data_IF_778288706057
#
_entry.id   IF_778288706057
#
_cell.length_a   1.000
_cell.length_b   1.000
_cell.length_c   1.000
_cell.angle_alpha   90.00
_cell.angle_beta   90.00
_cell.angle_gamma   90.00
#
_symmetry.space_group_name_H-M   'P 1'
#
loop_
_entity.id
_entity.type
_entity.pdbx_description
1 polymer ?
#
# COMPACT_ATOMS: atom_id res chain seq x y z
N UNK A 1 -30.56 -2.22 27.33
CA UNK A 1 -30.27 -0.66 26.78
C UNK A 1 -28.98 -0.48 26.92
N UNK A 2 -28.25 -0.48 25.81
CA UNK A 2 -27.23 0.05 25.07
C UNK A 2 -26.63 1.43 25.04
N UNK A 3 -26.14 1.78 25.76
CA UNK A 3 -25.41 3.07 26.22
C UNK A 3 -25.36 3.83 25.04
N UNK A 4 -26.07 4.80 24.53
CA UNK A 4 -25.49 5.20 22.86
C UNK A 4 -24.63 6.26 22.88
N UNK A 5 -23.18 5.58 22.86
CA UNK A 5 -22.11 6.86 22.74
C UNK A 5 -22.47 7.81 21.69
N UNK A 6 -22.41 8.83 22.04
CA UNK A 6 -22.54 10.03 20.78
C UNK A 6 -21.11 10.67 20.67
N UNK A 7 -20.33 10.77 19.57
CA UNK A 7 -19.62 11.30 18.74
C UNK A 7 -19.23 12.54 19.15
N UNK A 8 -18.75 12.98 20.52
CA UNK A 8 -18.61 14.57 20.81
C UNK A 8 -18.09 15.22 19.76
N UNK A 9 -17.23 14.53 20.15
CA UNK A 9 -15.75 15.05 18.98
C UNK A 9 -15.54 14.70 17.73
N UNK A 10 -16.67 14.55 16.50
CA UNK A 10 -16.80 14.54 15.25
C UNK A 10 -17.45 16.15 14.63
N UNK A 11 -16.57 17.22 14.72
CA UNK A 11 -16.81 17.91 14.21
C UNK A 11 -17.56 18.17 12.90
N UNK A 12 -17.25 17.37 11.98
CA UNK A 12 -17.47 16.87 10.62
C UNK A 12 -19.07 16.54 10.23
N UNK A 13 -19.24 16.02 11.37
CA UNK A 13 -21.06 16.14 11.68
C UNK A 13 -22.09 17.31 12.07
N UNK A 14 -21.24 18.20 12.74
CA UNK A 14 -22.15 19.35 12.91
C UNK A 14 -21.72 20.57 11.90
N UNK A 15 -20.54 19.85 11.29
CA UNK A 15 -20.29 21.76 10.61
C UNK A 15 -19.44 21.35 9.13
N UNK A 16 -19.55 21.86 8.24
CA UNK A 16 -18.54 21.54 6.86
C UNK A 16 -19.35 20.79 5.90
N UNK A 17 -18.87 19.90 4.72
CA UNK A 17 -19.65 19.31 3.72
C UNK A 17 -20.21 18.26 4.07
N UNK A 18 -19.76 17.08 4.75
CA UNK A 18 -20.88 15.98 5.35
C UNK A 18 -22.07 16.19 6.21
N UNK A 19 -21.76 17.49 7.01
CA UNK A 19 -22.93 17.92 7.36
C UNK A 19 -24.32 18.64 7.19
N UNK A 20 -23.52 19.29 5.99
CA UNK A 20 -24.34 19.83 4.92
C UNK A 20 -25.05 18.54 4.00
N UNK A 21 -24.33 17.49 3.31
CA UNK A 21 -25.25 16.64 2.61
C UNK A 21 -26.12 15.63 3.60
N UNK A 22 -25.88 15.55 4.76
CA UNK A 22 -26.92 14.67 5.90
C UNK A 22 -28.49 15.79 5.97
N UNK A 23 -27.47 16.82 6.32
CA UNK A 23 -28.96 17.86 6.19
C UNK A 23 -29.96 17.83 5.36
N UNK A 24 -29.34 17.49 3.63
CA UNK A 24 -30.40 17.22 2.73
C UNK A 24 -30.94 15.94 2.44
N UNK A 25 -29.85 15.21 2.98
CA UNK A 25 -31.24 13.65 3.24
C UNK A 25 -32.07 13.67 4.10
N UNK A 26 -31.91 14.12 5.37
CA UNK A 26 -33.04 13.82 6.22
C UNK A 26 -34.12 14.45 5.76
N UNK A 27 -35.58 14.30 6.32
CA UNK A 27 -36.30 14.91 6.65
C UNK A 27 -37.47 13.72 5.42
N UNK A 28 -38.94 14.44 5.76
CA UNK A 28 -39.67 14.26 4.97
C UNK A 28 -39.92 12.41 4.49
N UNK A 29 -39.21 11.84 6.61
CA UNK A 29 -39.76 10.17 6.08
C UNK A 29 -38.57 9.43 6.19
N UNK A 30 -37.81 10.62 5.38
CA UNK A 30 -36.09 9.85 4.98
C UNK A 30 -34.91 9.79 6.24
N UNK A 31 -34.30 8.76 6.15
CA UNK A 31 -33.15 9.17 7.53
C UNK A 31 -31.78 8.88 6.62
N UNK A 32 -30.34 9.52 6.66
CA UNK A 32 -29.61 8.98 6.60
C UNK A 32 -28.35 8.89 7.47
N UNK A 33 -27.41 8.44 7.40
CA UNK A 33 -26.34 8.65 8.53
C UNK A 33 -24.69 8.30 7.78
N UNK A 34 -23.68 8.55 8.62
CA UNK A 34 -22.61 7.97 8.16
C UNK A 34 -22.45 6.69 8.47
N UNK A 35 -21.35 6.01 7.44
CA UNK A 35 -21.04 4.36 8.10
C UNK A 35 -20.27 4.41 7.78
N UNK A 36 -19.87 2.81 8.25
CA UNK A 36 -18.26 2.04 7.73
C UNK A 36 -17.40 2.43 8.78
N UNK A 37 -15.85 2.55 7.64
CA UNK A 37 -14.94 3.22 7.85
C UNK A 37 -14.65 4.41 9.11
N UNK A 38 -15.10 5.80 8.30
CA UNK A 38 -15.41 7.04 8.89
C UNK A 38 -15.94 6.89 10.44
N UNK A 39 -16.75 6.22 10.58
CA UNK A 39 -17.20 5.59 12.11
C UNK A 39 -16.60 5.26 12.98
N UNK A 40 -15.76 3.91 12.75
CA UNK A 40 -14.75 3.35 13.08
C UNK A 40 -14.19 4.08 13.22
N UNK A 41 -13.27 4.49 12.56
CA UNK A 41 -12.08 5.81 12.82
C UNK A 41 -12.17 6.64 13.80
N UNK A 42 -13.37 7.29 13.80
CA UNK A 42 -13.71 8.41 14.97
C UNK A 42 -13.36 7.66 16.08
N UNK A 43 -14.52 6.24 16.20
CA UNK A 43 -14.65 5.53 17.31
C UNK A 43 -12.82 5.38 17.96
N UNK A 44 -12.43 5.01 17.19
CA UNK A 44 -10.91 4.27 17.47
C UNK A 44 -9.53 6.19 17.62
N UNK A 45 -10.18 7.08 17.07
CA UNK A 45 -9.40 8.61 17.20
C UNK A 45 -8.21 8.40 16.42
N UNK A 46 -8.43 7.76 15.05
CA UNK A 46 -7.89 7.44 13.80
C UNK A 46 -8.28 8.65 12.73
N UNK A 47 -7.25 8.89 11.93
CA UNK A 47 -7.72 9.69 10.78
C UNK A 47 -8.70 9.01 10.26
N UNK A 48 -9.60 10.08 9.45
CA UNK A 48 -11.10 10.12 8.90
C UNK A 48 -10.52 10.42 7.56
N UNK A 49 -10.81 9.66 6.68
CA UNK A 49 -10.69 8.87 4.68
C UNK A 49 -12.19 9.66 4.28
N UNK A 50 -12.54 8.56 3.52
CA UNK A 50 -13.21 8.65 2.84
C UNK A 50 -15.11 9.09 3.55
N UNK A 51 -15.98 9.56 3.02
CA UNK A 51 -16.98 9.23 4.13
C UNK A 51 -18.00 8.94 3.28
N UNK A 52 -18.63 7.76 3.91
CA UNK A 52 -19.42 6.99 3.16
C UNK A 52 -20.57 7.50 3.62
N UNK A 53 -22.08 7.51 3.06
CA UNK A 53 -23.27 7.49 3.67
C UNK A 53 -24.49 6.62 3.01
N UNK A 54 -25.06 5.84 4.21
CA UNK A 54 -25.97 5.29 3.96
C UNK A 54 -27.62 6.17 4.02
N UNK A 55 -28.64 5.82 2.86
CA UNK A 55 -29.80 6.72 3.26
C UNK A 55 -31.26 5.63 3.10
N UNK A 56 -32.24 5.96 3.58
CA UNK A 56 -33.57 5.19 3.31
C UNK A 56 -33.91 5.98 2.12
N UNK A 57 -34.09 6.99 1.38
CA UNK A 57 -34.28 7.25 0.34
C UNK A 57 -33.62 6.68 -1.05
N UNK A 58 -34.48 6.76 -1.92
CA UNK A 58 -33.86 6.18 -3.21
C UNK A 58 -32.90 7.13 -3.99
N UNK A 59 -32.36 6.28 -5.03
CA UNK A 59 -31.32 7.42 -5.56
C UNK A 59 -32.01 8.23 -6.49
N UNK A 60 -33.23 8.17 -6.72
CA UNK A 60 -33.96 9.46 -7.35
C UNK A 60 -34.34 10.46 -6.72
N UNK A 61 -34.92 9.92 -5.42
CA UNK A 61 -34.81 11.06 -4.26
C UNK A 61 -33.67 11.64 -3.64
N UNK A 62 -32.64 10.69 -3.64
CA UNK A 62 -31.41 11.41 -3.25
C UNK A 62 -31.08 12.44 -4.54
N UNK A 63 -30.98 12.35 -5.54
CA UNK A 63 -30.47 12.73 -7.13
C UNK A 63 -31.48 14.40 -6.82
N UNK A 64 -32.86 14.48 -6.85
CA UNK A 64 -33.72 15.30 -6.55
C UNK A 64 -33.65 16.41 -5.23
N UNK A 65 -33.28 16.28 -4.21
CA UNK A 65 -32.61 16.78 -2.99
C UNK A 65 -31.86 17.37 -3.26
N UNK A 66 -30.36 16.59 -3.62
CA UNK A 66 -29.07 16.83 -3.86
C UNK A 66 -29.46 18.27 -5.13
N UNK A 67 -30.05 18.15 -6.45
CA UNK A 67 -30.69 19.18 -7.15
C UNK A 67 -31.41 20.78 -6.22
N UNK A 68 -32.21 20.47 -5.55
CA UNK A 68 -32.82 21.37 -5.18
C UNK A 68 -32.35 22.11 -4.12
N UNK A 69 -30.83 21.34 -3.46
CA UNK A 69 -30.03 21.90 -2.75
C UNK A 69 -28.58 22.21 -3.32
N UNK A 70 -28.73 22.62 -4.72
CA UNK A 70 -27.61 23.46 -5.58
C UNK A 70 -26.36 22.39 -5.47
N UNK A 71 -26.54 20.91 -4.74
CA UNK A 71 -25.30 19.84 -4.91
C UNK A 71 -25.40 19.06 -6.27
N UNK A 72 -24.65 19.22 -6.64
CA UNK A 72 -23.89 18.32 -8.05
C UNK A 72 -23.79 17.00 -7.70
N UNK A 73 -24.79 15.64 -7.93
CA UNK A 73 -25.00 14.91 -8.43
C UNK A 73 -24.55 14.14 -9.50
N UNK A 74 -23.85 12.59 -9.45
CA UNK A 74 -22.92 11.47 -10.49
C UNK A 74 -23.48 10.40 -9.92
N UNK A 75 -24.43 9.91 -10.78
CA UNK A 75 -24.98 8.37 -10.42
C UNK A 75 -23.71 7.36 -11.11
N UNK A 76 -22.84 7.24 -10.03
CA UNK A 76 -21.93 5.98 -9.99
C UNK A 76 -22.00 4.53 -10.16
N UNK A 77 -23.33 4.68 -9.89
CA UNK A 77 -23.51 3.22 -9.34
C UNK A 77 -25.06 2.94 -8.75
N UNK A 78 -26.14 3.39 -9.73
CA UNK A 78 -27.16 3.70 -9.79
C UNK A 78 -28.12 2.30 -9.31
N UNK A 79 -27.57 1.24 -10.33
CA UNK A 79 -28.38 -0.28 -10.30
C UNK A 79 -27.57 -0.72 -9.10
N UNK A 80 -26.96 -0.74 -8.07
CA UNK A 80 -26.60 -0.60 -6.71
C UNK A 80 -26.98 0.08 -5.87
N UNK A 81 -27.79 1.22 -5.71
CA UNK A 81 -27.99 2.42 -5.24
C UNK A 81 -27.50 3.43 -4.44
N UNK A 82 -26.12 3.08 -5.65
CA UNK A 82 -25.12 4.65 -5.28
C UNK A 82 -25.13 5.75 -5.82
N UNK A 83 -25.22 6.82 -5.41
CA UNK A 83 -25.13 8.03 -6.05
C UNK A 83 -23.83 8.82 -5.46
N UNK A 84 -22.78 9.35 -6.25
CA UNK A 84 -21.70 10.19 -5.52
C UNK A 84 -22.16 11.66 -5.83
N UNK A 85 -22.68 12.47 -4.10
CA UNK A 85 -23.03 14.14 -4.06
C UNK A 85 -21.68 14.75 -4.14
N UNK A 86 -21.60 15.92 -4.78
CA UNK A 86 -19.75 16.58 -4.55
C UNK A 86 -20.45 18.07 -3.97
N UNK A 87 -19.96 18.14 -2.43
CA UNK A 87 -19.65 19.14 -2.38
C UNK A 87 -18.26 19.76 -1.57
N UNK A 88 -18.34 21.06 -2.19
CA UNK A 88 -16.67 22.07 -1.67
C UNK A 88 -15.35 21.10 -2.72
N UNK A 89 -15.76 20.18 -3.63
CA UNK A 89 -15.03 19.74 -4.64
C UNK A 89 -14.12 18.03 -3.86
N UNK A 90 -15.31 17.97 -2.50
CA UNK A 90 -15.72 16.52 -1.76
C UNK A 90 -16.56 15.46 -2.42
N UNK A 91 -16.16 14.32 -3.10
CA UNK A 91 -17.11 13.70 -3.02
C UNK A 91 -17.40 12.66 -2.23
N UNK A 92 -19.24 12.22 -1.80
CA UNK A 92 -19.77 11.38 -1.24
C UNK A 92 -20.19 10.48 -1.52
N UNK A 93 -19.87 8.92 -1.42
CA UNK A 93 -20.93 7.94 -1.45
C UNK A 93 -22.18 7.92 -1.22
N UNK A 94 -23.48 8.32 -1.51
CA UNK A 94 -24.50 7.89 -1.10
C UNK A 94 -25.33 6.81 -1.31
N UNK A 95 -25.26 5.73 -0.59
CA UNK A 95 -25.96 4.67 -0.93
C UNK A 95 -27.23 4.30 -0.28
N UNK A 96 -28.41 3.47 -1.45
CA UNK A 96 -29.27 3.19 -0.41
C UNK A 96 -29.65 2.48 0.13
N UNK A 97 -30.23 2.33 1.21
CA UNK A 97 -29.72 0.99 2.83
C UNK A 97 -30.62 0.12 1.24
N UNK A 98 -30.21 -1.63 1.36
CA UNK A 98 -30.37 -2.48 0.69
C UNK A 98 -29.85 -3.65 1.60
N UNK A 99 -31.01 -4.65 1.12
CA UNK A 99 -30.58 -5.88 1.58
C UNK A 99 -30.02 -6.85 0.18
N UNK A 100 -29.57 -7.76 0.14
CA UNK A 100 -28.59 -8.61 -0.54
C UNK A 100 -29.87 -10.26 -0.80
N UNK A 101 -30.39 -10.17 -2.25
CA UNK A 101 -31.95 -11.17 -1.90
C UNK A 101 -30.70 -12.25 -2.68
N UNK A 102 -30.09 -12.23 -3.79
CA UNK A 102 -28.77 -13.07 -3.74
C UNK A 102 -27.42 -12.85 -4.39
N UNK A 103 -26.70 -13.55 -3.90
CA UNK A 103 -25.20 -12.78 -4.03
C UNK A 103 -24.18 -13.91 -4.55
N UNK A 104 -23.64 -13.28 -6.26
CA UNK A 104 -22.92 -14.29 -6.66
C UNK A 104 -21.50 -13.53 -6.74
N UNK A 105 -20.88 -13.98 -6.14
CA UNK A 105 -19.60 -12.82 -6.04
C UNK A 105 -19.77 -11.72 -5.75
N UNK A 106 -19.43 -10.90 -7.01
CA UNK A 106 -19.35 -9.55 -7.13
C UNK A 106 -21.18 -8.68 -7.39
N UNK A 107 -21.78 -9.18 -7.86
CA UNK A 107 -22.57 -9.38 -8.46
C UNK A 107 -24.36 -9.87 -7.56
N UNK A 108 -24.57 -8.87 -6.35
CA UNK A 108 -25.81 -9.31 -6.03
C UNK A 108 -26.92 -8.64 -6.71
N UNK A 109 -27.80 -9.75 -6.46
CA UNK A 109 -29.33 -9.00 -6.96
C UNK A 109 -30.21 -7.93 -5.24
N UNK A 110 -29.88 -6.55 -5.79
CA UNK A 110 -30.26 -5.76 -4.58
C UNK A 110 -31.52 -5.69 -4.16
N UNK A 111 -32.55 -5.65 -3.81
CA UNK A 111 -34.03 -5.28 -2.76
C UNK A 111 -33.39 -3.90 -2.09
N UNK A 112 -33.93 -2.53 -2.65
CA UNK A 112 -33.84 -1.32 -1.52
C UNK A 112 -34.58 -1.41 -0.49
N UNK A 113 -34.25 -1.26 0.50
CA UNK A 113 -34.92 -1.34 2.26
C UNK A 113 -34.90 -0.24 3.05
N UNK A 114 -35.36 0.02 4.29
CA UNK A 114 -35.50 0.35 5.16
C UNK A 114 -34.87 0.26 6.58
N UNK A 115 -34.53 -0.85 6.44
CA UNK A 115 -34.37 -1.84 7.58
C UNK A 115 -32.21 -1.37 7.94
N UNK A 116 -32.27 -0.37 8.58
CA UNK A 116 -30.75 0.08 8.97
C UNK A 116 -29.99 -1.19 9.83
N UNK A 117 -30.60 -2.42 10.49
CA UNK A 117 -30.18 -3.64 10.95
C UNK A 117 -30.01 -4.89 10.17
N UNK A 118 -30.49 -4.25 8.96
CA UNK A 118 -30.04 -6.10 7.84
C UNK A 118 -28.93 -5.04 6.97
N UNK A 119 -28.96 -3.45 6.41
CA UNK A 119 -28.39 -3.08 6.04
C UNK A 119 -26.53 -3.12 6.49
N UNK A 120 -26.77 -3.76 8.10
CA UNK A 120 -25.45 -3.72 8.68
C UNK A 120 -24.83 -4.91 8.63
N UNK A 121 -26.09 -6.15 8.50
CA UNK A 121 -25.58 -7.40 8.75
C UNK A 121 -25.55 -7.89 7.09
N UNK A 122 -25.55 -7.00 6.57
CA UNK A 122 -25.28 -7.76 4.89
C UNK A 122 -23.44 -7.41 4.77
N UNK A 123 -22.67 -6.23 5.41
CA UNK A 123 -21.15 -5.90 5.96
C UNK A 123 -20.50 -6.93 6.40
N UNK A 124 -19.08 -6.61 6.38
CA UNK A 124 -17.97 -7.81 6.28
C UNK A 124 -17.66 -7.96 7.60
N UNK A 125 -17.43 -6.44 8.11
CA UNK A 125 -17.21 -6.74 9.88
C UNK A 125 -17.90 -6.06 11.26
N UNK A 126 -17.88 -6.40 12.08
CA UNK A 126 -18.66 -6.15 13.33
C UNK A 126 -18.44 -4.52 13.22
N UNK A 127 -17.13 -4.23 13.46
CA UNK A 127 -16.25 -3.31 13.48
C UNK A 127 -16.53 -2.02 12.44
N UNK A 128 -17.37 -2.70 10.91
CA UNK A 128 -17.43 -1.79 9.37
C UNK A 128 -19.02 -1.74 9.87
N UNK A 129 -19.64 -2.20 10.97
CA UNK A 129 -21.28 -2.70 10.70
C UNK A 129 -22.07 -1.54 11.29
N UNK A 130 -21.05 -0.17 12.19
CA UNK A 130 -21.46 0.41 12.67
C UNK A 130 -21.96 2.09 11.75
N UNK A 131 -23.14 2.40 12.53
CA UNK A 131 -23.67 3.95 11.65
C UNK A 131 -23.86 4.93 12.69
N UNK A 132 -23.31 6.40 12.25
CA UNK A 132 -23.80 7.54 13.21
C UNK A 132 -24.78 8.57 12.68
N UNK A 133 -25.98 8.72 12.99
CA UNK A 133 -26.49 10.12 12.87
C UNK A 133 -26.19 11.47 12.79
N UNK A 134 -26.44 12.39 12.27
CA UNK A 134 -26.43 13.85 12.47
C UNK A 134 -26.36 14.44 13.64
N UNK A 135 -27.28 13.93 14.91
CA UNK A 135 -26.92 13.97 16.23
C UNK A 135 -25.64 13.94 16.82
N UNK A 136 -25.02 12.92 16.53
CA UNK A 136 -24.17 12.30 16.69
C UNK A 136 -23.94 10.71 17.45
N UNK A 137 -25.57 10.47 17.68
CA UNK A 137 -25.58 9.03 18.05
C UNK A 137 -24.94 7.64 16.65
N UNK A 138 -24.62 6.99 17.42
CA UNK A 138 -23.64 5.68 16.95
C UNK A 138 -24.87 4.35 17.25
N UNK A 139 -25.61 4.16 16.08
CA UNK A 139 -25.99 2.94 15.99
C UNK A 139 -25.57 1.40 15.92
N UNK A 140 -25.67 0.50 16.66
CA UNK A 140 -24.93 -0.91 16.89
C UNK A 140 -25.70 -1.81 16.27
N UNK A 141 -25.72 -2.60 15.44
CA UNK A 141 -26.80 -3.99 15.02
C UNK A 141 -26.22 -4.90 15.11
N UNK A 142 -25.03 -5.13 14.86
CA UNK A 142 -24.05 -6.00 14.90
C UNK A 142 -23.30 -6.69 15.94
N UNK A 143 -22.99 -6.06 17.10
CA UNK A 143 -22.25 -6.05 18.41
C UNK A 143 -20.38 -4.95 18.08
N UNK A 144 -20.49 -4.09 17.36
CA UNK A 144 -19.23 -3.49 16.64
C UNK A 144 -18.83 -2.33 17.69
N UNK A 145 -19.13 -1.82 18.35
CA UNK A 145 -19.09 -1.06 19.76
C UNK A 145 -18.23 -1.75 20.55
N UNK A 146 -18.21 -2.81 21.12
CA UNK A 146 -17.39 -4.07 22.42
C UNK A 146 -16.48 -4.39 21.89
N UNK A 147 -16.69 -4.74 20.17
CA UNK A 147 -15.24 -5.20 19.20
C UNK A 147 -14.71 -4.21 19.11
N UNK A 148 -14.87 -2.64 18.70
CA UNK A 148 -13.75 -1.75 18.88
C UNK A 148 -12.89 -1.11 20.58
N UNK A 149 -13.63 -1.43 21.32
CA UNK A 149 -13.30 -1.73 22.28
C UNK A 149 -12.11 -2.15 22.74
N UNK A 150 -12.34 -3.53 22.58
CA UNK A 150 -11.57 -4.50 21.92
C UNK A 150 -10.31 -4.84 21.38
N UNK A 151 -10.46 -4.03 20.59
CA UNK A 151 -9.11 -3.95 19.29
C UNK A 151 -9.34 -5.03 18.87
N UNK A 152 -10.84 -5.85 18.66
CA UNK A 152 -11.24 -7.02 18.05
C UNK A 152 -11.96 -6.87 16.71
N UNK A 153 -11.31 -7.73 15.20
CA UNK A 153 -11.99 -7.69 14.10
C UNK A 153 -12.53 -9.19 13.90
N UNK A 154 -14.08 -9.02 13.99
CA UNK A 154 -15.00 -10.11 13.84
C UNK A 154 -15.66 -10.05 12.40
N UNK A 155 -16.10 -11.03 11.27
CA UNK A 155 -17.49 -11.55 10.61
C UNK A 155 -18.29 -11.01 11.38
N UNK A 156 -18.89 -10.27 10.94
CA UNK A 156 -20.62 -10.13 11.12
C UNK A 156 -21.16 -11.68 10.68
N UNK A 157 -21.99 -12.46 11.87
CA UNK A 157 -22.65 -13.81 11.77
C UNK A 157 -21.77 -14.77 11.35
N UNK A 158 -22.19 -15.90 10.48
CA UNK A 158 -21.31 -17.30 10.11
C UNK A 158 -19.73 -16.63 9.52
N UNK A 159 -18.59 -16.68 9.83
CA UNK A 159 -17.71 -16.26 9.23
C UNK A 159 -17.57 -17.42 7.79
N UNK A 160 -17.71 -18.39 7.72
CA UNK A 160 -17.67 -19.34 6.80
C UNK A 160 -18.65 -18.96 5.24
N UNK A 161 -19.95 -18.72 5.78
CA UNK A 161 -20.42 -18.16 4.35
C UNK A 161 -20.33 -16.90 4.25
N UNK A 162 -19.80 -16.03 5.42
CA UNK A 162 -19.68 -14.65 4.54
C UNK A 162 -18.15 -14.96 3.59
N UNK A 163 -17.20 -15.78 3.89
CA UNK A 163 -16.10 -16.03 3.36
C UNK A 163 -16.67 -16.30 1.17
N UNK A 164 -17.54 -17.33 1.86
CA UNK A 164 -18.01 -18.08 0.84
C UNK A 164 -18.97 -16.94 -0.61
N UNK A 165 -19.55 -15.81 0.22
CA UNK A 165 -20.09 -14.79 -0.44
C UNK A 165 -19.28 -13.71 -1.62
N UNK A 166 -17.88 -13.88 -0.49
CA UNK A 166 -16.72 -12.89 -1.28
C UNK A 166 -15.31 -13.33 -0.91
N UNK A 167 -14.40 -14.16 -1.27
CA UNK A 167 -13.25 -14.89 -0.88
C UNK A 167 -12.38 -13.52 -0.99
N UNK A 168 -12.79 -12.50 -1.20
CA UNK A 168 -11.42 -11.49 -0.95
C UNK A 168 -11.67 -11.06 0.61
N UNK A 169 -12.93 -11.62 1.25
CA UNK A 169 -12.90 -11.29 3.02
C UNK A 169 -12.14 -11.66 3.60
N UNK A 170 -11.25 -12.79 3.16
CA UNK A 170 -9.95 -13.46 3.46
C UNK A 170 -8.88 -12.29 3.67
N UNK A 171 -8.68 -11.77 2.50
CA UNK A 171 -7.27 -10.68 2.56
C UNK A 171 -7.95 -9.38 3.42
N UNK A 172 -9.36 -8.94 3.25
CA UNK A 172 -9.76 -7.89 3.80
C UNK A 172 -9.07 -7.97 5.67
N UNK A 173 -10.11 -9.61 5.93
CA UNK A 173 -10.06 -9.87 7.41
C UNK A 173 -8.24 -9.43 7.95
N UNK A 174 -7.11 -9.89 7.49
CA UNK A 174 -6.12 -9.24 7.66
C UNK A 174 -5.80 -8.55 8.00
N UNK A 175 -6.01 -7.62 6.06
CA UNK A 175 -5.85 -6.02 6.49
C UNK A 175 -6.39 -5.62 7.19
N UNK A 176 -7.65 -5.59 7.75
CA UNK A 176 -8.90 -4.82 8.56
C UNK A 176 -7.79 -5.31 10.17
N UNK A 177 -7.70 -6.25 10.52
CA UNK A 177 -7.16 -6.65 11.43
C UNK A 177 -5.31 -5.96 11.99
N UNK A 178 -4.71 -5.83 10.68
CA UNK A 178 -3.37 -5.44 10.94
C UNK A 178 -3.53 -3.85 11.16
N UNK A 179 -4.20 -3.17 10.32
CA UNK A 179 -4.99 -1.63 10.42
C UNK A 179 -5.28 -1.07 12.01
N UNK A 180 -6.27 -1.91 12.69
CA UNK A 180 -7.32 -1.74 13.89
C UNK A 180 -7.57 -2.98 14.91
N UNK A 181 -7.09 -4.21 14.89
CA UNK A 181 -6.68 -5.17 15.56
C UNK A 181 -5.65 -5.21 16.52
N UNK A 182 -6.36 -5.81 17.52
CA UNK A 182 -4.59 -6.05 18.29
C UNK A 182 -4.94 -7.55 19.43
N UNK A 183 -3.42 -8.27 19.18
CA UNK A 183 -2.96 -9.45 19.89
C UNK A 183 -3.59 -10.57 18.61
N UNK A 184 -3.44 -11.54 18.88
CA UNK A 184 -3.86 -12.19 17.44
C UNK A 184 -5.52 -12.38 16.91
N UNK A 185 -5.07 -12.44 16.07
CA UNK A 185 -7.03 -12.60 15.02
C UNK A 185 -7.93 -13.67 15.53
N UNK A 186 -9.20 -13.07 15.48
CA UNK A 186 -10.50 -13.75 16.01
C UNK A 186 -10.29 -15.35 15.57
N UNK A 187 -10.21 -16.08 16.29
CA UNK A 187 -10.18 -17.16 16.23
C UNK A 187 -11.15 -18.17 15.42
N UNK A 188 -12.42 -17.64 15.37
CA UNK A 188 -13.22 -18.03 14.17
C UNK A 188 -13.21 -17.65 12.66
N UNK A 189 -13.08 -16.56 12.90
CA UNK A 189 -12.45 -15.56 11.42
C UNK A 189 -11.09 -16.33 10.62
N UNK A 190 -9.94 -16.60 11.85
CA UNK A 190 -9.09 -17.24 11.57
C UNK A 190 -9.10 -18.74 10.66
N UNK A 191 -10.03 -19.50 11.48
CA UNK A 191 -10.13 -20.24 11.03
C UNK A 191 -10.82 -20.80 9.77
N UNK A 192 -11.73 -20.22 9.60
CA UNK A 192 -12.61 -19.97 8.15
C UNK A 192 -12.00 -19.35 6.82
N UNK A 193 -11.05 -18.38 7.45
CA UNK A 193 -9.60 -18.25 6.46
C UNK A 193 -9.24 -19.40 5.93
N UNK A 194 -8.85 -20.13 6.29
CA UNK A 194 -8.05 -21.24 6.28
C UNK A 194 -8.60 -22.02 5.37
N UNK A 195 -9.68 -22.56 6.53
CA UNK A 195 -11.07 -23.25 5.42
C UNK A 195 -11.14 -22.95 3.66
N UNK A 196 -11.50 -21.66 3.92
CA UNK A 196 -11.83 -20.94 2.37
C UNK A 196 -10.65 -20.25 1.57
N UNK A 197 -9.26 -21.13 2.01
CA UNK A 197 -8.18 -20.05 0.68
C UNK A 197 -8.19 -20.62 -0.09
N UNK A 198 -8.45 -21.77 -0.81
CA UNK A 198 -9.10 -22.28 -1.86
C UNK A 198 -9.75 -21.41 -2.83
N UNK A 199 -10.54 -20.89 -2.50
CA UNK A 199 -11.25 -19.64 -3.23
C UNK A 199 -10.49 -17.87 -3.69
N UNK A 200 -9.39 -18.14 -2.80
CA UNK A 200 -8.53 -16.95 -3.34
C UNK A 200 -8.03 -17.39 -4.61
N UNK A 201 -8.10 -18.18 -5.54
CA UNK A 201 -7.73 -18.70 -6.69
C UNK A 201 -9.01 -17.91 -7.54
N UNK A 202 -9.80 -17.50 -7.38
CA UNK A 202 -10.97 -17.25 -8.01
C UNK A 202 -10.90 -15.56 -8.33
N UNK A 203 -10.18 -14.97 -7.73
CA UNK A 203 -10.12 -13.70 -7.22
C UNK A 203 -9.26 -12.91 -8.53
N UNK A 204 -9.91 -11.49 -8.76
CA UNK A 204 -8.46 -11.02 -10.41
C UNK A 204 -7.65 -10.37 -8.96
N UNK A 205 -6.41 -10.43 -9.53
CA UNK A 205 -5.26 -10.08 -9.35
C UNK A 205 -5.35 -8.56 -9.30
N UNK A 206 -6.56 -7.39 -9.49
CA UNK A 206 -6.37 -6.24 -8.82
C UNK A 206 -6.83 -5.89 -7.56
N UNK A 207 -8.06 -7.15 -7.48
CA UNK A 207 -8.72 -7.06 -5.93
C UNK A 207 -7.80 -6.96 -5.10
N UNK A 208 -6.76 -8.58 -5.28
CA UNK A 208 -5.79 -9.16 -4.53
C UNK A 208 -4.64 -8.13 -4.49
N UNK A 209 -4.38 -7.38 -5.27
CA UNK A 209 -3.06 -6.17 -4.90
C UNK A 209 -3.80 -4.91 -3.81
N UNK A 210 -4.85 -4.97 -4.06
CA UNK A 210 -5.13 -3.21 -3.97
C UNK A 210 -5.38 -4.38 -2.29
N UNK A 211 -5.71 -4.91 -1.30
CA UNK A 211 -5.49 -5.17 -0.35
C UNK A 211 -4.37 -6.23 0.35
N UNK A 212 -3.28 -6.55 -0.96
CA UNK A 212 -2.24 -6.84 -0.04
C UNK A 212 -1.11 -5.45 -0.03
N UNK A 213 -1.61 -4.84 -0.70
CA UNK A 213 -0.59 -3.18 -0.85
C UNK A 213 -0.98 -2.55 0.23
N UNK A 214 -2.22 -2.63 1.03
CA UNK A 214 -3.00 -1.81 1.92
C UNK A 214 -2.17 -3.00 3.72
N UNK A 215 -2.37 -4.09 3.27
CA UNK A 215 -1.74 -4.79 4.39
C UNK A 215 -0.06 -4.48 4.57
N UNK A 216 0.25 -4.63 3.78
CA UNK A 216 2.26 -4.08 3.83
C UNK A 216 2.12 -2.76 4.37
N UNK A 217 1.16 -1.66 4.64
CA UNK A 217 2.02 -0.70 4.87
C UNK A 217 1.02 -0.21 6.55
N UNK A 218 0.25 -1.46 6.86
CA UNK A 218 -0.67 -1.51 8.15
C UNK A 218 0.42 -1.77 9.46
N UNK A 219 -0.17 -0.84 10.56
CA UNK A 219 1.01 -0.99 11.55
C UNK A 219 1.14 -2.45 12.26
N UNK A 220 0.18 -3.12 12.24
CA UNK A 220 -0.16 -4.51 12.59
C UNK A 220 0.36 -5.47 11.53
N UNK A 221 0.93 -4.86 10.45
CA UNK A 221 1.37 -5.98 9.45
C UNK A 221 2.32 -7.42 9.72
N UNK A 222 2.95 -6.74 10.20
CA UNK A 222 4.03 -7.79 10.66
C UNK A 222 3.29 -8.99 11.10
N UNK A 223 2.46 -9.00 12.60
CA UNK A 223 1.73 -10.01 12.81
C UNK A 223 0.96 -10.88 11.77
N UNK A 224 -0.22 -9.79 11.10
CA UNK A 224 -1.09 -10.14 10.17
C UNK A 224 -0.36 -11.25 9.11
N UNK A 225 0.78 -10.56 8.61
CA UNK A 225 1.48 -11.81 7.67
C UNK A 225 1.84 -12.99 8.36
N UNK A 226 2.34 -12.48 9.55
CA UNK A 226 2.85 -13.76 10.25
C UNK A 226 2.03 -15.24 10.56
N UNK A 227 0.37 -14.34 10.85
CA UNK A 227 -0.54 -15.53 10.55
C UNK A 227 -0.85 -15.71 9.92
N UNK A 228 -0.95 -15.07 8.75
CA UNK A 228 -0.97 -15.45 7.36
C UNK A 228 -0.27 -16.90 6.85
N UNK A 229 1.15 -16.56 7.21
CA UNK A 229 2.06 -17.49 7.25
C UNK A 229 1.80 -18.80 7.04
N UNK A 230 1.38 -18.74 9.06
CA UNK A 230 1.30 -19.87 9.82
C UNK A 230 -0.28 -20.60 9.24
N UNK A 231 -0.71 -20.37 8.47
CA UNK A 231 -2.22 -20.76 8.03
C UNK A 231 -2.43 -21.24 6.51
N UNK A 232 -0.99 -20.80 6.22
CA UNK A 232 -0.96 -21.26 4.60
C UNK A 232 -1.40 -20.56 3.34
N UNK A 233 -1.76 -19.05 4.05
CA UNK A 233 -2.26 -18.19 2.90
C UNK A 233 -1.59 -17.53 1.70
N UNK A 234 -0.01 -17.27 2.55
CA UNK A 234 0.79 -16.63 1.16
C UNK A 234 1.17 -17.26 0.34
N UNK A 235 1.15 -18.89 -0.21
CA UNK A 235 1.54 -19.32 -0.84
C UNK A 235 0.48 -19.12 -2.40
N UNK A 236 -1.06 -18.99 -1.63
CA UNK A 236 -1.76 -19.35 -3.06
C UNK A 236 -1.97 -17.77 -3.42
N UNK A 237 -1.12 -17.05 -2.90
CA UNK A 237 -0.87 -14.94 -3.03
C UNK A 237 -0.15 -15.00 -3.94
N UNK A 238 0.95 -15.22 -3.62
CA UNK A 238 2.50 -14.70 -4.39
C UNK A 238 3.05 -16.03 -5.26
N UNK A 239 2.59 -16.96 -5.01
CA UNK A 239 3.33 -18.38 -5.84
C UNK A 239 4.40 -18.83 -5.40
N UNK A 240 5.14 -18.38 -4.54
CA UNK A 240 6.46 -18.34 -4.47
C UNK A 240 6.57 -18.48 -2.77
N UNK A 241 8.09 -18.54 -2.51
CA UNK A 241 8.59 -18.61 -1.32
C UNK A 241 8.33 -17.30 -0.64
N UNK A 242 8.03 -17.21 0.83
CA UNK A 242 7.71 -16.02 1.30
C UNK A 242 8.68 -16.19 2.75
N UNK A 243 9.71 -15.28 3.07
CA UNK A 243 10.38 -14.78 3.74
C UNK A 243 10.08 -13.30 4.97
N UNK A 244 9.61 -14.51 6.17
CA UNK A 244 8.68 -13.48 7.00
C UNK A 244 9.47 -12.79 8.29
N UNK A 245 11.10 -13.11 8.18
CA UNK A 245 12.12 -12.92 8.95
C UNK A 245 12.37 -11.37 8.52
N UNK A 246 13.02 -11.65 7.07
CA UNK A 246 13.22 -10.37 6.14
C UNK A 246 12.11 -8.90 6.18
N UNK A 247 11.14 -9.88 6.54
CA UNK A 247 9.55 -8.49 6.13
C UNK A 247 9.98 -8.16 7.36
N UNK A 248 10.22 -8.32 8.70
CA UNK A 248 9.94 -8.24 10.26
C UNK A 248 11.22 -6.80 10.35
N UNK A 249 12.28 -7.58 9.44
CA UNK A 249 13.42 -6.72 9.51
C UNK A 249 13.52 -5.56 8.90
N UNK A 250 12.61 -5.63 7.22
CA UNK A 250 12.42 -4.59 7.04
C UNK A 250 11.50 -3.53 7.95
N UNK A 251 10.36 -3.78 8.12
CA UNK A 251 9.55 -2.95 9.00
C UNK A 251 10.31 -2.49 10.08
N UNK A 252 11.29 -2.62 11.17
CA UNK A 252 11.89 -2.59 11.71
C UNK A 252 13.50 -1.80 11.85
N UNK A 253 13.64 -2.00 10.53
CA UNK A 253 14.52 -0.60 9.55
C UNK A 253 14.05 0.50 9.08
N UNK A 254 13.22 0.22 8.53
CA UNK A 254 12.02 1.66 8.63
C UNK A 254 11.80 2.44 9.79
N UNK A 255 11.39 1.87 10.74
CA UNK A 255 11.01 2.74 12.33
C UNK A 255 12.33 2.98 12.81
N UNK A 256 13.44 1.95 12.92
CA UNK A 256 14.65 2.67 13.30
C UNK A 256 15.49 4.06 12.01
N UNK A 257 15.19 4.29 10.61
CA UNK A 257 14.98 5.09 10.15
C UNK A 257 13.99 6.40 9.92
N UNK A 258 13.33 6.05 10.69
CA UNK A 258 11.99 7.56 10.88
C UNK A 258 11.67 6.98 9.52
N UNK A 259 11.75 6.23 8.63
CA UNK A 259 11.15 6.20 7.24
C UNK A 259 9.45 5.68 7.12
N UNK A 260 8.36 6.57 6.35
CA UNK A 260 7.31 6.50 6.04
C UNK A 260 7.58 4.57 5.69
N UNK A 261 6.18 3.92 5.64
CA UNK A 261 6.28 2.66 5.56
C UNK A 261 5.58 2.49 3.70
N UNK A 262 6.57 1.48 3.34
CA UNK A 262 6.52 1.72 1.88
C UNK A 262 6.15 -0.01 1.31
N UNK A 263 5.00 -0.13 0.39
CA UNK A 263 4.28 -1.33 0.34
C UNK A 263 5.68 -2.10 -0.34
N UNK A 264 5.72 -1.42 -1.72
CA UNK A 264 6.60 -2.32 -2.21
C UNK A 264 7.94 -2.91 -2.20
N UNK A 265 8.75 -1.97 -0.97
CA UNK A 265 9.92 -2.37 -0.31
C UNK A 265 9.77 -3.61 1.09
N UNK A 266 8.44 -3.29 1.31
CA UNK A 266 8.04 -4.75 2.16
C UNK A 266 7.84 -5.70 1.50
N UNK A 267 7.06 -5.53 0.48
CA UNK A 267 6.45 -6.93 -0.67
C UNK A 267 7.98 -7.43 -1.07
N UNK A 268 8.91 -6.75 -1.52
CA UNK A 268 10.09 -7.13 -1.96
C UNK A 268 10.96 -7.99 -1.18
N UNK A 269 10.89 -7.57 0.47
CA UNK A 269 11.67 -7.95 2.03
C UNK A 269 10.76 -9.43 2.05
N UNK A 270 9.55 -9.56 1.61
CA UNK A 270 8.60 -10.69 2.09
C UNK A 270 9.01 -12.02 0.67
N UNK A 271 8.94 -11.20 -0.67
CA UNK A 271 8.67 -12.61 -1.18
C UNK A 271 9.92 -12.39 -2.90
N UNK A 272 11.08 -11.19 -2.51
CA UNK A 272 11.96 -11.46 -3.64
C UNK A 272 13.32 -11.96 -3.03
N UNK A 273 13.63 -13.26 -3.69
CA UNK A 273 14.95 -13.33 -3.66
C UNK A 273 15.86 -12.44 -4.60
N UNK A 274 15.03 -13.24 -5.91
CA UNK A 274 15.90 -13.34 -7.10
C UNK A 274 15.03 -11.77 -7.84
N UNK A 275 15.81 -12.10 -9.27
CA UNK A 275 15.07 -10.82 -10.28
C UNK A 275 13.84 -11.97 -10.78
N UNK A 276 13.97 -13.00 -11.12
CA UNK A 276 12.62 -13.64 -11.39
C UNK A 276 11.55 -13.42 -10.42
N UNK A 277 11.45 -13.55 -9.00
CA UNK A 277 10.83 -13.00 -8.11
C UNK A 277 9.90 -12.43 -8.63
N UNK A 278 10.42 -10.98 -9.01
CA UNK A 278 10.17 -10.00 -9.28
C UNK A 278 9.21 -9.62 -10.29
N UNK A 279 9.38 -10.84 -11.54
CA UNK A 279 8.11 -11.01 -12.82
C UNK A 279 7.51 -11.64 -12.67
N UNK A 280 7.20 -12.58 -11.68
CA UNK A 280 5.87 -13.48 -11.24
C UNK A 280 5.41 -13.30 -10.15
N UNK A 281 5.62 -12.11 -9.05
CA UNK A 281 4.79 -10.96 -8.52
C UNK A 281 4.34 -10.14 -9.46
N UNK A 282 4.57 -9.60 -10.30
CA UNK A 282 4.21 -9.02 -11.71
C UNK A 282 3.28 -9.10 -12.37
N UNK A 283 3.41 -10.62 -12.52
CA UNK A 283 2.16 -11.28 -13.14
C UNK A 283 1.23 -11.45 -12.45
N UNK A 284 1.01 -11.96 -10.92
CA UNK A 284 0.51 -12.69 -10.02
C UNK A 284 -0.52 -11.25 -9.74
N UNK A 285 0.42 -10.18 -9.00
CA UNK A 285 -0.60 -9.15 -8.85
C UNK A 285 -0.55 -7.16 -9.47
N UNK A 286 -0.62 -8.24 -10.52
CA UNK A 286 -0.64 -6.98 -11.68
C UNK A 286 0.00 -5.50 -11.85
N UNK A 287 1.17 -5.50 -11.57
CA UNK A 287 2.12 -4.73 -10.54
C UNK A 287 2.36 -4.08 -11.63
N UNK A 288 2.48 -2.31 -11.79
CA UNK A 288 2.90 -1.40 -12.73
C UNK A 288 3.94 -1.57 -13.08
N UNK A 289 4.91 -1.06 -14.42
CA UNK A 289 5.84 -1.19 -14.45
C UNK A 289 7.20 -0.34 -13.80
N UNK A 290 6.94 0.35 -13.19
CA UNK A 290 7.34 0.98 -11.70
C UNK A 290 7.74 -0.06 -10.86
N UNK A 291 6.68 -0.65 -10.04
CA UNK A 291 6.66 -1.13 -9.38
C UNK A 291 7.83 -2.63 -9.33
N UNK A 292 7.50 -3.04 -10.84
CA UNK A 292 8.21 -4.45 -11.27
C UNK A 292 9.72 -3.95 -11.57
N UNK A 293 10.41 -3.08 -12.02
CA UNK A 293 11.39 -2.54 -11.81
C UNK A 293 12.22 -2.14 -10.53
N UNK A 294 11.52 -2.06 -9.55
CA UNK A 294 11.77 -1.49 -8.53
C UNK A 294 12.03 -2.70 -7.50
N UNK A 295 10.73 -3.75 -7.34
CA UNK A 295 11.53 -5.70 -7.05
C UNK A 295 12.40 -5.62 -8.02
N UNK A 296 12.29 -5.70 -9.13
CA UNK A 296 13.87 -6.44 -9.72
C UNK A 296 15.06 -5.86 -9.51
N UNK A 297 15.04 -4.12 -9.00
CA UNK A 297 16.50 -4.12 -8.86
C UNK A 297 16.84 -4.50 -7.51
N UNK A 298 15.78 -4.38 -6.54
CA UNK A 298 15.69 -5.28 -5.45
C UNK A 298 16.39 -6.38 -5.00
N UNK A 299 15.60 -7.54 -6.00
CA UNK A 299 16.47 -9.20 -6.33
C UNK A 299 17.62 -8.78 -7.16
N UNK A 300 18.31 -8.04 -7.89
CA UNK A 300 19.31 -8.44 -8.10
C UNK A 300 20.49 -8.10 -7.27
N UNK A 301 21.62 -9.15 -7.08
CA UNK A 301 22.57 -9.38 -6.41
C UNK A 301 22.45 -8.49 -4.52
N UNK A 302 21.18 -8.59 -4.28
CA UNK A 302 21.69 -7.73 -3.05
C UNK A 302 22.66 -8.38 -2.23
N UNK A 303 22.92 -9.49 -1.88
CA UNK A 303 23.82 -10.46 -1.37
C UNK A 303 25.25 -9.63 -1.09
N UNK A 304 25.57 -9.04 -1.97
CA UNK A 304 26.78 -8.48 -2.33
C UNK A 304 27.14 -7.12 -1.98
N UNK A 305 26.10 -6.67 -1.10
CA UNK A 305 25.72 -5.27 0.33
C UNK A 305 26.39 -5.54 1.08
N UNK A 306 26.32 -6.31 1.60
CA UNK A 306 26.69 -6.96 2.87
C UNK A 306 28.35 -6.53 3.33
N UNK A 307 29.24 -5.97 3.47
CA UNK A 307 30.55 -5.63 4.19
C UNK A 307 31.35 -4.80 3.18
N UNK A 308 30.35 -3.55 2.35
CA UNK A 308 31.59 -2.91 1.49
C UNK A 308 31.59 -1.65 2.38
N UNK A 309 32.87 -0.93 2.17
CA UNK A 309 32.99 0.10 2.13
C UNK A 309 32.35 1.58 1.88
N UNK A 310 32.89 2.53 2.18
CA UNK A 310 32.10 3.54 2.12
C UNK A 310 32.61 4.03 0.30
N UNK A 311 33.97 3.74 0.18
CA UNK A 311 34.11 4.65 -1.68
C UNK A 311 33.13 3.14 -2.47
N UNK A 312 32.74 2.12 -1.91
CA UNK A 312 31.94 1.28 -3.10
C UNK A 312 30.81 1.89 -2.74
N UNK A 313 30.08 1.87 -1.54
CA UNK A 313 28.48 2.59 -1.22
C UNK A 313 28.45 4.07 -2.55
N UNK A 314 29.73 4.32 -2.38
CA UNK A 314 29.22 5.81 -3.11
C UNK A 314 29.44 5.40 -4.71
N UNK A 315 29.93 4.60 -5.09
CA UNK A 315 30.17 3.86 -6.47
C UNK A 315 29.04 3.37 -7.05
N UNK A 316 27.99 2.54 -5.87
CA UNK A 316 27.11 1.89 -5.90
C UNK A 316 25.61 3.07 -5.85
N UNK A 317 25.60 4.15 -5.38
CA UNK A 317 24.73 5.60 -5.33
C UNK A 317 24.59 5.96 -6.74
N UNK A 318 25.90 6.40 -6.97
CA UNK A 318 26.21 6.64 -8.58
C UNK A 318 25.61 5.78 -9.17
N UNK A 319 25.59 4.61 -9.47
CA UNK A 319 25.37 3.89 -10.77
C UNK A 319 24.02 3.76 -10.71
N UNK A 320 23.11 3.31 -8.89
CA UNK A 320 21.64 3.17 -8.65
C UNK A 320 20.83 4.91 -8.61
N UNK A 321 21.33 5.87 -8.55
CA UNK A 321 20.39 6.34 -7.86
C UNK A 321 19.99 6.50 -6.70
N UNK A 322 19.49 7.64 -5.63
CA UNK A 322 19.28 7.54 -4.39
C UNK A 322 17.85 6.80 -3.82
N UNK A 323 16.97 6.03 -4.30
CA UNK A 323 16.13 5.30 -4.16
C UNK A 323 15.94 3.66 -4.36
N UNK A 324 16.92 3.67 -5.29
CA UNK A 324 17.49 1.89 -5.30
C UNK A 324 18.31 1.73 -5.19
N UNK A 325 18.84 2.59 -4.66
CA UNK A 325 20.58 2.13 -4.00
C UNK A 325 20.08 1.90 -2.54
N UNK A 326 18.78 2.78 -1.70
CA UNK A 326 18.17 2.54 -0.35
C UNK A 326 17.38 1.61 -0.34
N UNK A 327 16.43 1.14 -1.43
CA UNK A 327 15.59 0.07 -1.22
C UNK A 327 16.71 -1.29 -1.21
N UNK A 328 17.41 -1.24 -2.20
CA UNK A 328 18.81 -2.31 -2.34
C UNK A 328 19.34 -2.86 -1.14
N UNK A 329 19.72 -1.92 -0.33
CA UNK A 329 20.56 -1.63 1.21
C UNK A 329 19.23 -2.41 2.40
N UNK A 330 18.77 -1.73 2.23
CA UNK A 330 17.72 -1.83 2.81
C UNK A 330 17.21 -3.49 2.95
N UNK A 331 17.08 -4.15 1.89
CA UNK A 331 16.55 -5.79 1.70
C UNK A 331 17.92 -6.23 2.30
N UNK A 332 18.87 -5.79 1.94
CA UNK A 332 20.40 -6.76 2.30
C UNK A 332 20.31 -7.06 3.63
N UNK A 333 20.41 -5.87 4.52
CA UNK A 333 20.11 -5.30 5.72
C UNK A 333 19.16 -5.55 6.30
N UNK A 334 17.71 -5.88 5.82
CA UNK A 334 16.69 -6.84 6.65
C UNK A 334 17.27 -8.66 6.22
N UNK A 335 17.68 -8.85 5.21
CA UNK A 335 17.97 -10.57 5.41
C UNK A 335 19.41 -10.76 6.02
N UNK A 336 20.33 -9.87 6.25
CA UNK A 336 21.41 -10.12 7.25
C UNK A 336 21.40 -10.60 8.95
N UNK A 337 19.97 -10.47 9.04
CA UNK A 337 19.84 -10.67 10.60
C UNK A 337 20.41 -9.86 11.63
N UNK A 338 20.94 -8.67 11.05
CA UNK A 338 21.75 -7.31 11.50
C UNK A 338 20.30 -6.71 12.92
N UNK A 339 20.69 -6.11 13.56
CA UNK A 339 20.46 -5.46 14.41
C UNK A 339 19.52 -4.53 14.19
N UNK A 340 18.30 -3.68 14.08
CA UNK A 340 17.54 -2.91 13.35
C UNK A 340 18.55 -1.45 14.03
N UNK A 341 19.09 -1.31 14.52
CA UNK A 341 19.98 0.31 14.98
C UNK A 341 21.05 -0.10 14.95
N UNK A 342 21.78 -0.90 13.88
CA UNK A 342 23.20 -1.56 13.59
C UNK A 342 23.65 -0.06 12.80
N UNK A 343 25.17 0.35 13.36
CA UNK A 343 25.36 1.77 13.06
C UNK A 343 25.28 1.84 11.69
N UNK A 344 26.34 0.17 11.30
CA UNK A 344 27.42 0.99 9.78
C UNK A 344 26.34 0.58 8.80
N UNK A 345 24.75 -0.47 9.21
CA UNK A 345 23.66 -0.18 8.00
C UNK A 345 23.17 0.61 8.26
N UNK A 346 23.09 1.58 9.02
CA UNK A 346 22.39 3.43 9.34
C UNK A 346 23.69 3.84 8.50
N UNK A 347 24.48 4.07 8.67
CA UNK A 347 25.29 4.93 7.55
C UNK A 347 25.69 4.77 6.39
N UNK A 348 25.70 3.37 5.76
CA UNK A 348 25.46 3.11 4.40
C UNK A 348 23.73 3.49 3.78
N UNK A 349 22.83 3.33 4.67
CA UNK A 349 21.60 3.32 3.68
C UNK A 349 21.06 4.90 3.61
N UNK A 350 22.03 5.74 4.68
CA UNK A 350 21.64 7.47 4.72
C UNK A 350 22.85 8.33 4.21
N UNK A 351 23.65 7.34 3.29
CA UNK A 351 24.71 8.03 2.64
C UNK A 351 24.31 8.89 1.91
N UNK A 352 22.82 8.71 0.75
CA UNK A 352 22.36 10.07 -0.30
C UNK A 352 22.00 11.27 0.64
N UNK A 353 21.82 11.28 2.16
CA UNK A 353 21.59 12.14 2.42
C UNK A 353 22.93 13.12 2.87
N UNK A 354 24.24 12.60 2.79
CA UNK A 354 24.58 12.67 3.22
C UNK A 354 26.45 13.49 2.31
N UNK A 355 25.98 12.76 1.30
CA UNK A 355 26.71 12.38 -0.25
C UNK A 355 26.26 13.38 -1.17
N UNK A 356 26.14 14.55 -2.23
CA UNK A 356 25.97 14.21 -2.85
C UNK A 356 26.99 14.22 -4.40
N UNK A 357 25.97 13.66 -5.14
CA UNK A 357 26.64 12.25 -5.99
C UNK A 357 26.68 13.51 -6.87
N UNK A 358 28.41 13.63 -7.57
CA UNK A 358 28.53 14.70 -8.66
C UNK A 358 28.50 13.94 -9.93
N UNK A 359 28.38 14.97 -10.86
CA UNK A 359 27.94 14.77 -12.25
C UNK A 359 29.79 14.42 -12.73
N UNK A 360 29.54 13.40 -13.77
CA UNK A 360 31.25 12.98 -14.66
C UNK A 360 31.10 14.42 -15.04
N UNK A 361 32.61 14.08 -14.93
CA UNK A 361 33.56 15.75 -15.40
C UNK A 361 33.73 15.54 -17.02
N UNK A 362 33.99 14.40 -17.63
CA UNK A 362 34.69 14.32 -18.90
C UNK A 362 33.66 14.66 -19.72
N UNK A 363 34.09 15.06 -21.02
CA UNK A 363 32.71 14.98 -22.34
C UNK A 363 33.57 14.67 -23.42
N UNK A 364 31.94 14.33 -24.48
CA UNK A 364 32.89 13.98 -25.73
C UNK A 364 34.21 15.30 -25.95
N UNK A 365 34.02 15.98 -25.78
CA UNK A 365 35.31 17.36 -26.49
C UNK A 365 36.53 16.92 -26.05
N UNK A 366 36.98 16.30 -24.88
CA UNK A 366 38.33 15.94 -24.33
C UNK A 366 38.74 14.86 -24.66
N UNK A 367 37.70 13.88 -25.73
CA UNK A 367 38.29 12.47 -26.15
C UNK A 367 38.15 12.92 -27.57
N UNK A 368 37.40 13.63 -28.04
CA UNK A 368 37.93 14.34 -29.65
C UNK A 368 38.97 15.12 -29.94
N UNK A 369 39.64 15.50 -28.80
CA UNK A 369 41.41 16.35 -28.66
C UNK A 369 42.23 15.21 -28.84
N UNK A 370 41.64 14.23 -28.27
CA UNK A 370 42.66 13.03 -28.33
C UNK A 370 42.23 12.15 -29.19
N UNK A 371 42.03 12.56 -30.64
CA UNK A 371 41.49 11.94 -31.84
C UNK A 371 40.79 10.33 -31.48
N UNK A 372 39.66 10.56 -30.41
CA UNK A 372 38.48 9.81 -30.60
C UNK A 372 37.65 10.43 -31.90
N UNK A 373 37.40 9.65 -32.78
CA UNK A 373 36.29 10.00 -33.68
C UNK A 373 34.62 9.91 -32.72
N UNK A 374 33.81 10.80 -32.98
CA UNK A 374 32.32 10.77 -32.70
C UNK A 374 31.70 9.32 -33.49
N UNK A 375 31.27 8.92 -32.40
CA UNK A 375 30.27 7.69 -32.45
C UNK A 375 30.71 6.36 -31.85
N UNK A 376 30.30 5.67 -31.92
CA UNK A 376 30.89 4.03 -30.97
C UNK A 376 31.84 4.02 -30.35
N UNK A 377 32.90 4.20 -31.09
CA UNK A 377 34.66 4.41 -30.23
C UNK A 377 34.17 5.55 -28.66
N UNK A 378 33.37 6.78 -29.46
CA UNK A 378 33.50 7.71 -28.16
C UNK A 378 32.82 7.42 -26.97
N UNK A 379 31.53 6.52 -27.44
CA UNK A 379 30.72 6.42 -26.18
C UNK A 379 31.40 5.02 -25.88
N UNK A 380 32.29 4.39 -25.67
CA UNK A 380 33.02 3.13 -25.07
C UNK A 380 34.08 4.00 -24.48
N UNK A 381 34.89 4.96 -25.15
CA UNK A 381 35.67 5.90 -24.55
C UNK A 381 35.57 6.26 -23.03
N UNK A 382 34.35 7.03 -23.13
CA UNK A 382 33.47 7.73 -22.01
C UNK A 382 33.48 6.94 -20.75
N UNK A 383 32.49 5.67 -21.10
CA UNK A 383 32.33 4.65 -19.97
C UNK A 383 33.49 3.94 -20.02
N UNK A 384 34.48 3.79 -20.52
CA UNK A 384 36.28 3.42 -19.97
C UNK A 384 36.20 4.16 -18.41
N UNK A 385 36.22 6.00 -19.59
CA UNK A 385 37.10 6.66 -17.91
C UNK A 385 35.96 7.07 -16.90
N UNK A 386 34.65 6.95 -17.34
CA UNK A 386 33.45 7.31 -16.55
C UNK A 386 33.62 5.88 -15.40
N UNK A 387 34.60 5.13 -15.80
CA UNK A 387 34.53 3.86 -14.82
C UNK A 387 35.99 3.73 -13.78
N UNK A 388 37.17 4.52 -14.43
CA UNK A 388 38.73 4.29 -14.09
C UNK A 388 38.16 6.53 -13.35
N UNK A 389 37.23 7.01 -13.42
CA UNK A 389 36.77 7.62 -12.75
C UNK A 389 35.89 7.52 -11.04
N UNK A 390 34.91 6.64 -11.10
CA UNK A 390 34.54 5.88 -10.09
C UNK A 390 35.32 4.98 -9.23
N UNK A 391 36.56 4.24 -10.20
CA UNK A 391 37.28 3.63 -9.33
C UNK A 391 38.43 4.57 -8.67
N UNK A 392 38.54 5.32 -9.01
CA UNK A 392 39.17 6.44 -8.43
C UNK A 392 38.65 7.38 -7.67
N UNK A 393 38.01 6.53 -7.13
CA UNK A 393 36.59 7.75 -5.66
C UNK A 393 36.71 9.19 -6.01
N UNK A 394 36.00 9.72 -7.12
CA UNK A 394 35.48 10.80 -7.94
C UNK A 394 36.61 11.82 -7.90
N UNK A 395 37.61 11.89 -8.50
CA UNK A 395 38.50 12.82 -8.30
C UNK A 395 38.22 14.29 -9.28
N UNK A 396 38.24 15.60 -8.65
CA UNK A 396 37.83 16.73 -9.45
C UNK A 396 38.89 17.59 -10.10
N UNK A 397 40.12 16.92 -9.65
CA UNK A 397 41.29 18.04 -10.38
C UNK A 397 41.83 17.73 -11.24
N UNK A 398 42.37 18.44 -12.21
CA UNK A 398 42.45 18.05 -13.83
C UNK A 398 43.26 18.13 -14.28
N UNK A 399 44.37 17.35 -13.48
CA UNK A 399 45.35 16.24 -13.12
C UNK A 399 45.44 14.85 -13.59
N UNK A 400 44.27 14.88 -12.38
CA UNK A 400 43.85 13.45 -12.32
C UNK A 400 42.77 12.90 -13.43
N UNK A 401 41.58 13.88 -13.62
CA UNK A 401 41.14 13.95 -14.99
C UNK A 401 41.70 13.96 -16.34
N UNK A 402 42.56 14.39 -16.69
CA UNK A 402 43.66 13.96 -17.76
C UNK A 402 44.24 12.53 -17.55
N UNK A 403 44.63 12.40 -16.55
CA UNK A 403 45.38 11.25 -16.73
C UNK A 403 44.38 9.85 -16.82
N UNK A 404 43.21 10.08 -16.30
CA UNK A 404 41.71 9.39 -16.26
C UNK A 404 41.74 9.70 -18.22
N UNK A 405 41.58 10.52 -18.41
CA UNK A 405 40.96 10.21 -19.82
C UNK A 405 42.14 9.39 -21.29
N UNK A 406 43.56 9.84 -20.47
CA UNK A 406 44.79 9.66 -21.13
C UNK A 406 44.71 8.09 -21.07
N UNK A 407 44.28 7.11 -19.93
CA UNK A 407 44.16 5.96 -19.25
C UNK A 407 43.42 5.17 -20.20
N UNK A 408 42.33 6.01 -20.53
CA UNK A 408 41.00 5.48 -21.20
C UNK A 408 41.03 5.57 -22.59
N UNK A 409 41.49 6.21 -23.18
CA UNK A 409 42.41 6.01 -24.69
C UNK A 409 43.13 4.88 -25.15
N UNK A 410 44.16 4.87 -23.89
CA UNK A 410 45.08 3.81 -23.94
C UNK A 410 44.60 2.32 -23.91
N UNK A 411 43.74 1.96 -23.08
CA UNK A 411 42.73 1.15 -22.76
C UNK A 411 42.40 0.25 -24.40
N UNK A 412 41.42 1.56 -24.93
CA UNK A 412 40.80 1.32 -25.77
C UNK A 412 41.19 1.26 -26.75
N UNK A 413 42.21 1.90 -27.41
CA UNK A 413 43.16 1.16 -28.23
C UNK A 413 43.97 -0.10 -28.08
N UNK A 414 44.14 -0.23 -27.27
CA UNK A 414 44.73 -1.69 -27.06
C UNK A 414 44.07 -2.63 -26.99
N UNK A 415 42.60 -3.12 -26.78
CA UNK A 415 41.41 -3.45 -26.78
C UNK A 415 41.11 -3.81 -28.36
N UNK A 416 41.52 -2.58 -29.25
CA UNK A 416 40.76 -2.67 -30.51
C UNK A 416 42.18 -2.78 -31.49
N UNK A 417 43.36 -3.22 -31.00
CA UNK A 417 44.40 -3.34 -32.13
C UNK A 417 43.83 -4.78 -33.09
N UNK A 418 44.41 -3.88 -34.11
CA UNK A 418 43.96 -5.36 -35.15
C UNK A 418 44.71 -6.34 -35.15
#
# INVERSE_FOLDING_TARGET
MTDARVLDAAPWLRSGPAARVLAVLNGDGEEARVVGGAVRNALLAAPIGDIDIATTALPDKVISRARAAGIKSVPTGIEHGTVTLVVEARPFEVTTLREDVETFGRKARVAFGRDWARDAERRDFTINGLSVDAAGVVHDHVGGLPDIAARRVRFIGDPARRIAEDYLRILRFFRIHASYGSGEPDRAGYLACISGFAGLAALSAERVRMEVMKLMIADGAEGAVTAMAEGGLLLPIFGSVFYTGPFAGMIAAERALGLEPNAIRRLGALAVAVTEDAKRLSGRLRLTNQETKKLDSMGHRWWRLGGMDEATARRRLYRLGAERYRDRLMLAWARSGGEPDCPRWRELVTLPERWSVPKFPLKAADFAARGIAEGPALGQVLALAEDAWLAADFPAGESALEAIADHAVARFNRDHRP
#
